data_IF_668242575791
#
_entry.id   IF_668242575791
#
_cell.length_a   1.000
_cell.length_b   1.000
_cell.length_c   1.000
_cell.angle_alpha   90.00
_cell.angle_beta   90.00
_cell.angle_gamma   90.00
#
_symmetry.space_group_name_H-M   'P 1'
#
loop_
_entity.id
_entity.type
_entity.pdbx_description
1 polymer ?
#
# COMPACT_ATOMS: atom_id res chain seq x y z
N UNK A 1 -22.84 -13.50 -7.27
CA UNK A 1 -21.78 -12.91 -7.45
C UNK A 1 -22.20 -11.58 -6.76
N UNK A 2 -22.94 -10.63 -7.55
CA UNK A 2 -22.95 -9.18 -6.77
C UNK A 2 -23.24 -9.05 -5.93
N UNK A 3 -24.07 -9.87 -4.91
CA UNK A 3 -24.26 -10.48 -3.06
C UNK A 3 -22.84 -10.02 -2.75
N UNK A 4 -21.82 -11.44 -3.18
CA UNK A 4 -20.82 -11.19 -2.47
C UNK A 4 -19.89 -10.40 -2.06
N UNK A 5 -19.90 -9.69 -3.49
CA UNK A 5 -18.96 -8.56 -3.94
C UNK A 5 -19.62 -6.73 -3.10
N UNK A 6 -21.13 -6.99 -3.07
CA UNK A 6 -21.70 -5.82 -2.17
C UNK A 6 -21.58 -6.06 -0.33
N UNK A 7 -21.38 -7.22 -0.16
CA UNK A 7 -21.27 -7.65 1.47
C UNK A 7 -19.87 -7.47 1.75
N UNK A 8 -18.98 -7.69 0.58
CA UNK A 8 -17.41 -7.57 0.91
C UNK A 8 -16.76 -6.31 0.83
N UNK A 9 -17.45 -5.26 -0.18
CA UNK A 9 -16.94 -4.07 0.00
C UNK A 9 -17.46 -2.78 0.52
N UNK A 10 -18.79 -2.84 0.40
CA UNK A 10 -19.95 -2.17 1.55
C UNK A 10 -19.19 -1.98 2.64
N UNK A 11 -18.67 -2.53 3.60
CA UNK A 11 -18.27 -1.84 4.70
C UNK A 11 -17.25 -1.36 4.85
N UNK A 12 -16.19 -1.37 4.19
CA UNK A 12 -15.08 -1.26 3.65
C UNK A 12 -15.48 0.58 3.71
N UNK A 13 -16.29 0.66 2.14
CA UNK A 13 -16.67 2.09 1.79
C UNK A 13 -17.52 2.70 2.81
N UNK A 14 -18.53 2.02 3.29
CA UNK A 14 -18.90 3.11 4.74
C UNK A 14 -18.11 3.05 5.69
N UNK A 15 -17.35 2.48 5.86
CA UNK A 15 -16.08 3.10 6.89
C UNK A 15 -15.31 4.28 6.47
N UNK A 16 -14.82 4.42 5.33
CA UNK A 16 -13.81 4.99 4.88
C UNK A 16 -14.96 6.58 4.63
N UNK A 17 -16.30 6.54 4.05
CA UNK A 17 -17.50 7.72 3.99
C UNK A 17 -17.59 8.44 5.53
N UNK A 18 -17.84 7.42 6.47
CA UNK A 18 -17.84 8.28 8.05
C UNK A 18 -16.72 8.54 8.17
N UNK A 19 -15.24 7.95 7.65
CA UNK A 19 -13.94 8.96 8.17
C UNK A 19 -13.83 10.44 7.67
N UNK A 20 -14.59 10.04 6.02
CA UNK A 20 -14.16 11.47 5.10
C UNK A 20 -15.59 12.38 5.11
N UNK A 21 -16.76 12.11 6.49
CA UNK A 21 -17.80 12.79 6.97
C UNK A 21 -16.86 13.40 7.81
N UNK A 22 -16.71 12.51 8.58
CA UNK A 22 -15.82 13.36 10.27
C UNK A 22 -14.90 14.37 9.87
N UNK A 23 -14.06 14.21 9.03
CA UNK A 23 -13.22 15.28 8.72
C UNK A 23 -14.05 16.61 7.76
N UNK A 24 -14.73 16.08 6.92
CA UNK A 24 -16.17 17.23 6.46
C UNK A 24 -15.96 18.26 7.32
N UNK A 25 -17.27 17.32 8.23
CA UNK A 25 -17.56 17.73 9.40
C UNK A 25 -16.67 18.59 10.67
N UNK A 26 -15.47 18.56 10.32
CA UNK A 26 -14.56 19.21 11.54
C UNK A 26 -14.73 18.44 12.75
N UNK A 27 -15.23 16.99 12.94
CA UNK A 27 -14.83 16.28 14.03
C UNK A 27 -13.16 15.90 14.36
N UNK A 28 -12.77 15.70 13.61
CA UNK A 28 -11.41 15.05 13.30
C UNK A 28 -10.50 15.96 12.22
N UNK A 29 -9.53 16.37 12.79
CA UNK A 29 -8.24 17.28 12.49
C UNK A 29 -8.08 16.46 11.08
N UNK A 30 -8.59 16.78 9.68
CA UNK A 30 -8.15 16.13 8.77
C UNK A 30 -7.02 16.57 7.93
N UNK A 31 -6.24 17.94 8.32
CA UNK A 31 -5.01 18.60 8.08
C UNK A 31 -3.95 18.39 8.45
N UNK A 32 -3.99 17.67 10.12
CA UNK A 32 -3.17 17.11 11.11
C UNK A 32 -3.82 15.53 11.92
N UNK A 33 -3.31 14.47 10.78
CA UNK A 33 -4.02 13.29 10.78
C UNK A 33 -3.08 12.47 11.60
N UNK A 34 -1.64 12.81 11.98
CA UNK A 34 -1.08 12.32 12.74
C UNK A 34 -0.95 11.26 13.89
N UNK A 35 -1.84 12.08 14.53
CA UNK A 35 -2.04 10.81 15.78
C UNK A 35 -2.88 9.70 15.65
N UNK A 36 -3.52 9.97 14.53
CA UNK A 36 -4.57 8.30 13.91
C UNK A 36 -3.82 7.18 13.24
N UNK A 37 -2.70 8.31 12.28
CA UNK A 37 -1.91 7.33 11.39
C UNK A 37 -0.31 6.84 12.46
N UNK A 38 -0.19 7.85 13.48
CA UNK A 38 0.78 7.14 14.63
C UNK A 38 -0.37 5.72 15.05
N UNK A 39 -1.51 6.05 15.33
CA UNK A 39 -2.21 4.31 16.15
C UNK A 39 -2.18 3.14 14.72
N UNK A 40 -2.44 3.59 13.64
CA UNK A 40 -2.60 2.58 12.88
C UNK A 40 -1.47 2.14 12.06
N UNK A 41 -0.29 2.84 12.19
CA UNK A 41 0.91 2.51 11.37
C UNK A 41 2.46 2.08 12.13
N UNK A 42 1.80 2.35 13.70
CA UNK A 42 2.92 1.91 14.09
C UNK A 42 2.60 1.57 15.52
N UNK A 43 1.25 1.16 15.65
CA UNK A 43 0.68 0.14 16.66
C UNK A 43 -0.38 -0.79 16.18
N UNK A 44 -1.28 -0.42 15.49
CA UNK A 44 -2.48 -1.58 14.96
C UNK A 44 -1.89 -2.34 14.10
N UNK A 45 -1.76 -2.30 12.78
CA UNK A 45 -1.28 -2.88 11.93
C UNK A 45 0.40 -3.95 12.10
N UNK A 46 1.22 -3.25 12.95
CA UNK A 46 2.18 -3.72 12.82
C UNK A 46 1.85 -5.36 14.17
N UNK A 47 0.85 -4.99 15.07
CA UNK A 47 0.59 -5.84 15.79
C UNK A 47 -0.64 -6.80 15.31
N UNK A 48 -1.46 -6.66 14.05
CA UNK A 48 -2.42 -7.54 13.21
C UNK A 48 -1.49 -8.35 12.24
N UNK A 49 -0.36 -7.64 11.70
CA UNK A 49 0.33 -8.72 11.00
C UNK A 49 1.37 -9.26 11.62
N UNK A 50 2.15 -9.35 12.79
CA UNK A 50 3.02 -9.77 13.67
C UNK A 50 2.09 -10.91 14.31
N UNK A 51 1.04 -10.82 15.01
CA UNK A 51 0.16 -11.98 15.26
C UNK A 51 0.29 -12.85 14.01
N UNK A 52 -0.54 -12.23 12.55
CA UNK A 52 -0.54 -13.22 11.79
C UNK A 52 0.93 -13.86 11.17
N UNK A 53 2.17 -13.47 11.15
CA UNK A 53 3.59 -14.09 10.84
C UNK A 53 3.72 -15.01 11.98
N UNK A 54 4.15 -14.26 13.18
CA UNK A 54 4.82 -15.34 14.21
C UNK A 54 3.78 -16.62 14.42
N UNK A 55 2.42 -16.96 13.77
CA UNK A 55 1.34 -18.22 13.58
C UNK A 55 1.48 -19.29 12.31
N UNK A 56 2.17 -18.78 11.27
CA UNK A 56 2.47 -19.10 10.18
C UNK A 56 4.15 -19.90 9.96
N UNK A 57 3.69 -20.83 9.28
CA UNK A 57 4.68 -22.12 9.32
C UNK A 57 6.11 -21.48 8.47
N UNK A 58 7.09 -21.71 8.35
CA UNK A 58 8.05 -21.44 7.51
C UNK A 58 7.87 -21.92 6.10
N UNK A 59 7.19 -23.23 5.90
CA UNK A 59 6.74 -23.73 4.76
C UNK A 59 6.24 -22.54 3.70
N UNK A 60 5.16 -21.97 5.34
CA UNK A 60 4.13 -21.37 4.21
C UNK A 60 4.47 -19.31 3.73
N UNK A 61 5.51 -19.25 4.74
CA UNK A 61 6.07 -18.09 4.26
C UNK A 61 6.90 -18.19 3.03
N UNK A 62 7.51 -18.99 2.61
CA UNK A 62 8.35 -19.09 1.36
C UNK A 62 7.43 -19.55 0.94
N UNK A 63 6.52 -20.11 0.43
CA UNK A 63 5.25 -19.98 -0.54
C UNK A 63 4.71 -18.44 -1.01
N UNK A 64 5.17 -17.75 -0.02
CA UNK A 64 4.96 -16.16 -1.11
C UNK A 64 5.92 -15.58 -2.02
N UNK A 65 6.68 -16.34 -2.13
CA UNK A 65 8.16 -15.91 -3.27
C UNK A 65 7.46 -15.70 -4.30
N UNK A 66 6.31 -16.30 -5.06
CA UNK A 66 5.54 -16.09 -6.12
C UNK A 66 4.55 -14.67 -6.18
N UNK A 67 4.51 -13.99 -4.99
CA UNK A 67 3.80 -13.60 -4.85
C UNK A 67 4.31 -12.18 -4.78
N UNK A 68 5.58 -12.21 -4.47
CA UNK A 68 6.75 -11.39 -3.93
C UNK A 68 7.03 -10.76 -5.83
N UNK A 69 7.43 -12.01 -6.03
CA UNK A 69 7.87 -11.41 -7.97
C UNK A 69 6.98 -10.77 -8.84
N UNK A 70 5.59 -11.30 -8.41
CA UNK A 70 4.68 -10.81 -9.24
C UNK A 70 4.04 -9.10 -9.11
N UNK A 71 4.22 -9.15 -7.19
CA UNK A 71 4.02 -7.87 -6.88
C UNK A 71 5.36 -6.79 -7.42
N UNK A 72 6.42 -7.37 -6.88
CA UNK A 72 7.69 -6.03 -7.18
C UNK A 72 7.72 -5.85 -8.63
N UNK A 73 7.16 -6.67 -9.82
CA UNK A 73 7.81 -6.79 -11.13
C UNK A 73 5.98 -5.63 -11.29
N UNK A 74 5.03 -5.80 -11.75
CA UNK A 74 4.35 -4.92 -11.41
C UNK A 74 4.36 -3.72 -11.10
N UNK A 75 4.85 -3.54 -9.74
CA UNK A 75 4.87 -2.17 -9.11
C UNK A 75 6.26 -1.14 -10.00
N UNK A 76 7.11 -2.12 -10.13
CA UNK A 76 8.52 -1.61 -10.86
C UNK A 76 8.64 -1.19 -12.42
N UNK A 77 7.42 -2.06 -13.41
CA UNK A 77 7.24 -1.82 -14.46
C UNK A 77 6.39 -0.85 -14.43
N UNK A 78 5.31 -0.11 -13.50
CA UNK A 78 4.20 0.79 -13.32
C UNK A 78 5.16 1.46 -13.22
N UNK A 79 6.11 2.05 -12.07
CA UNK A 79 6.79 2.84 -11.32
C UNK A 79 7.89 3.30 -12.37
N UNK A 80 8.43 2.53 -13.41
CA UNK A 80 9.16 3.31 -14.62
C UNK A 80 8.43 4.18 -15.29
N UNK A 81 7.62 3.19 -15.67
CA UNK A 81 6.11 4.13 -16.66
C UNK A 81 6.19 5.51 -16.47
N UNK A 82 5.31 5.70 -15.38
CA UNK A 82 4.81 6.71 -14.35
C UNK A 82 5.58 7.45 -14.26
N UNK A 83 6.64 7.53 -13.95
CA UNK A 83 8.12 8.16 -13.70
C UNK A 83 8.52 8.93 -14.98
N UNK A 84 8.27 7.66 -16.31
CA UNK A 84 9.01 8.49 -17.61
C UNK A 84 8.38 9.56 -17.97
N UNK A 85 6.91 8.81 -18.12
CA UNK A 85 5.82 9.71 -18.33
C UNK A 85 5.45 10.95 -17.63
N UNK A 86 5.72 11.38 -16.56
CA UNK A 86 5.59 12.44 -15.30
C UNK A 86 7.27 13.56 -16.01
N UNK A 87 8.06 13.07 -16.01
CA UNK A 87 9.22 13.53 -16.15
C UNK A 87 9.62 13.97 -17.62
N UNK A 88 9.31 12.91 -18.52
CA UNK A 88 9.21 13.74 -20.00
C UNK A 88 8.23 14.15 -21.05
N UNK A 89 7.12 13.36 -20.77
CA UNK A 89 5.50 13.82 -21.63
C UNK A 89 5.37 14.79 -21.11
N UNK A 90 5.32 14.97 -19.38
CA UNK A 90 4.16 15.77 -18.86
C UNK A 90 5.35 16.92 -18.08
N UNK A 91 6.87 17.14 -18.31
CA UNK A 91 7.95 17.51 -17.63
C UNK A 91 7.53 18.35 -16.16
N UNK A 92 7.02 17.29 -15.30
CA UNK A 92 6.73 17.57 -13.72
C UNK A 92 8.41 17.81 -13.07
N UNK A 93 8.80 18.25 -12.10
CA UNK A 93 9.83 18.21 -11.79
C UNK A 93 9.91 17.11 -11.10
N UNK A 94 11.44 16.22 -10.88
CA UNK A 94 12.17 14.78 -10.26
C UNK A 94 10.95 14.34 -8.78
N UNK A 95 10.92 15.72 -8.05
CA UNK A 95 10.49 15.58 -6.54
C UNK A 95 8.74 15.44 -7.26
N UNK A 96 8.30 16.24 -7.67
CA UNK A 96 7.13 16.27 -7.80
C UNK A 96 6.53 14.55 -8.20
N UNK A 97 7.52 14.04 -9.88
CA UNK A 97 7.42 13.27 -10.29
C UNK A 97 7.33 11.59 -9.51
N UNK A 98 8.29 11.82 -8.43
CA UNK A 98 8.71 10.84 -7.57
C UNK A 98 8.01 10.62 -6.38
N UNK A 99 6.94 11.65 -6.26
CA UNK A 99 5.46 11.66 -5.22
C UNK A 99 4.73 10.72 -5.84
N UNK A 100 4.32 11.56 -7.16
CA UNK A 100 3.07 10.84 -7.76
C UNK A 100 3.65 9.07 -8.49
N UNK A 101 4.63 9.02 -8.99
CA UNK A 101 4.73 7.60 -9.35
C UNK A 101 4.86 6.66 -8.11
N UNK A 102 5.16 7.09 -6.65
CA UNK A 102 5.41 6.19 -5.31
C UNK A 102 3.42 6.54 -5.35
N UNK A 103 2.94 7.07 -5.84
CA UNK A 103 1.29 7.39 -5.20
C UNK A 103 0.90 6.21 -6.27
N UNK A 104 1.49 6.33 -7.33
CA UNK A 104 0.49 4.91 -8.73
C UNK A 104 0.80 3.58 -8.27
N UNK A 105 2.22 3.49 -8.03
CA UNK A 105 3.09 2.51 -8.16
C UNK A 105 2.61 1.63 -6.88
N UNK A 106 2.44 2.12 -5.69
CA UNK A 106 2.72 1.10 -4.67
C UNK A 106 1.00 1.30 -4.02
N UNK A 107 0.43 0.13 -4.10
CA UNK A 107 -1.29 0.26 -3.73
C UNK A 107 -1.25 0.70 -2.28
N UNK A 108 -2.90 0.76 -1.92
CA UNK A 108 -2.92 0.97 -0.58
C UNK A 108 -3.11 -0.29 0.55
N UNK A 109 -2.11 -1.06 0.13
CA UNK A 109 -1.95 -2.61 0.94
C UNK A 109 -2.54 -2.15 2.52
N UNK A 110 -2.17 -0.76 3.37
CA UNK A 110 -2.19 -1.04 4.78
C UNK A 110 -3.64 -0.14 4.93
N UNK A 111 -4.39 0.03 4.24
CA UNK A 111 -5.40 0.58 4.37
C UNK A 111 -6.68 -0.72 3.97
N UNK A 112 -6.56 -1.07 2.54
CA UNK A 112 -7.33 -2.40 2.20
C UNK A 112 -6.77 -3.56 1.77
N UNK A 113 -5.94 -3.86 2.21
CA UNK A 113 -5.35 -5.23 1.89
C UNK A 113 -5.81 -5.83 3.13
N UNK A 114 -6.00 -6.31 3.86
CA UNK A 114 -6.61 -6.69 5.19
C UNK A 114 -8.14 -6.94 4.80
N UNK A 115 -9.06 -5.89 4.78
CA UNK A 115 -9.96 -5.74 4.34
C UNK A 115 -10.58 -6.49 3.46
N UNK A 116 -10.09 -6.36 2.16
CA UNK A 116 -10.26 -6.87 0.92
C UNK A 116 -9.89 -8.23 1.03
N UNK A 117 -8.83 -9.02 1.10
CA UNK A 117 -8.36 -10.23 1.30
C UNK A 117 -9.45 -11.05 2.20
N UNK A 118 -9.38 -10.38 3.23
CA UNK A 118 -10.27 -10.73 4.45
C UNK A 118 -11.63 -11.20 3.80
N UNK A 119 -12.58 -10.14 2.91
CA UNK A 119 -13.66 -10.41 2.24
C UNK A 119 -13.90 -11.00 1.43
N UNK A 120 -12.65 -11.55 0.19
CA UNK A 120 -12.57 -12.63 -1.15
C UNK A 120 -11.83 -13.71 -0.48
N UNK A 121 -10.85 -14.12 0.20
CA UNK A 121 -10.50 -15.51 0.34
C UNK A 121 -10.52 -15.84 1.46
N UNK A 122 -11.76 -14.67 2.58
CA UNK A 122 -11.64 -15.28 3.93
C UNK A 122 -10.34 -14.68 4.73
N UNK A 123 -10.59 -14.91 5.95
CA UNK A 123 -9.73 -14.52 7.12
C UNK A 123 -9.00 -15.23 7.80
N UNK A 124 -7.52 -15.63 7.70
CA UNK A 124 -6.67 -16.52 7.78
C UNK A 124 -5.49 -15.43 8.26
N UNK A 125 -4.35 -16.89 9.01
CA UNK A 125 -2.99 -16.33 9.38
C UNK A 125 -2.43 -16.02 7.64
N UNK A 126 -2.83 -16.84 6.83
CA UNK A 126 -1.97 -16.88 5.09
C UNK A 126 -2.66 -15.66 4.74
N UNK A 127 -3.73 -15.43 4.37
CA UNK A 127 -4.33 -14.06 3.73
C UNK A 127 -3.58 -12.65 4.68
N UNK A 128 -3.22 -12.87 6.00
CA UNK A 128 -2.78 -11.88 6.77
C UNK A 128 -1.20 -11.79 6.65
N UNK A 129 -0.96 -13.16 5.91
CA UNK A 129 0.82 -12.74 5.86
C UNK A 129 1.14 -12.28 4.25
N UNK A 130 0.11 -12.80 3.44
CA UNK A 130 0.41 -12.35 1.93
C UNK A 130 0.08 -10.39 2.18
N UNK A 131 -0.31 -9.82 2.73
CA UNK A 131 -0.94 -8.34 3.33
C UNK A 131 0.73 -7.95 3.63
N UNK A 132 1.12 -8.36 4.58
CA UNK A 132 2.12 -8.13 5.60
C UNK A 132 3.12 -8.46 4.22
N UNK A 133 3.50 -9.10 3.65
CA UNK A 133 4.51 -9.41 2.23
C UNK A 133 4.32 -8.57 1.81
N UNK A 134 3.31 -8.20 1.15
CA UNK A 134 2.97 -7.03 0.01
C UNK A 134 2.86 -5.32 0.62
N UNK A 135 2.88 -4.99 1.91
CA UNK A 135 3.17 -4.16 2.58
C UNK A 135 5.01 -4.02 2.51
N UNK A 136 5.15 -5.10 3.35
CA UNK A 136 6.85 -5.53 2.88
C UNK A 136 7.86 -5.10 1.55
N UNK A 137 7.78 -5.57 0.88
CA UNK A 137 7.80 -5.38 -0.83
C UNK A 137 7.65 -4.20 -1.26
N UNK A 138 6.08 -3.39 -0.78
CA UNK A 138 6.27 -1.73 -1.37
C UNK A 138 7.03 -1.14 -0.15
N UNK A 139 7.33 -1.18 1.04
CA UNK A 139 8.01 -0.31 2.00
C UNK A 139 9.60 -0.41 1.75
N UNK A 140 9.89 -1.47 1.67
CA UNK A 140 11.59 -1.93 1.16
C UNK A 140 11.94 -1.62 -0.23
N UNK A 141 11.38 -2.13 -1.21
CA UNK A 141 11.56 -2.24 -2.41
C UNK A 141 11.61 -0.78 -3.37
N UNK A 142 10.46 0.13 -2.98
CA UNK A 142 9.83 0.92 -3.50
C UNK A 142 10.15 2.03 -2.80
N UNK A 143 9.50 2.19 -1.97
CA UNK A 143 10.08 3.63 -0.89
C UNK A 143 11.13 4.02 -0.64
N UNK A 144 11.96 3.18 -0.64
CA UNK A 144 13.48 4.05 -0.74
C UNK A 144 14.33 4.73 -2.05
N UNK A 145 13.72 4.58 -3.32
CA UNK A 145 13.97 5.15 -4.50
C UNK A 145 12.89 6.36 -4.58
N UNK A 146 11.75 6.80 -4.28
CA UNK A 146 11.23 7.89 -4.07
C UNK A 146 11.85 8.70 -3.00
N UNK A 147 12.33 7.92 -1.55
CA UNK A 147 12.96 8.96 -0.78
C UNK A 147 14.40 9.23 -1.13
N UNK A 148 14.73 9.05 -1.82
CA UNK A 148 16.67 8.78 -3.01
C UNK A 148 16.48 10.15 -3.61
N UNK A 149 15.20 10.24 -4.62
CA UNK A 149 14.66 11.46 -5.30
C UNK A 149 14.75 12.32 -4.60
N UNK A 150 13.83 12.48 -3.89
CA UNK A 150 13.72 13.44 -2.78
C UNK A 150 14.86 14.13 -1.92
N UNK A 151 15.61 13.17 -1.29
CA UNK A 151 17.09 13.76 -0.19
C UNK A 151 17.78 14.16 -1.35
N UNK A 152 18.00 13.92 -2.91
CA UNK A 152 18.93 14.76 -3.89
C UNK A 152 18.51 15.60 -4.18
N UNK A 153 17.47 15.73 -4.52
CA UNK A 153 16.68 17.11 -5.09
C UNK A 153 16.78 18.45 -4.11
N UNK A 154 16.62 17.94 -2.50
CA UNK A 154 16.91 18.69 -1.82
C UNK A 154 18.14 18.99 -1.19
N UNK A 155 19.14 18.24 -1.44
CA UNK A 155 20.88 18.80 -1.13
C UNK A 155 21.27 19.37 -2.01
N UNK A 156 20.72 19.09 -3.57
CA UNK A 156 21.25 20.27 -4.97
C UNK A 156 20.50 21.66 -4.32
N UNK A 157 19.22 22.11 -4.02
CA UNK A 157 18.40 23.13 -3.80
C UNK A 157 19.69 23.48 -2.27
N UNK A 158 20.05 22.76 -1.78
CA UNK A 158 20.73 23.46 -0.21
C UNK A 158 22.34 23.90 -0.82
N UNK A 159 22.56 23.68 -2.30
CA UNK A 159 24.08 23.80 -2.76
C UNK A 159 24.63 22.66 -2.40
N UNK A 160 24.41 21.53 -2.18
CA UNK A 160 25.16 20.22 -1.58
C UNK A 160 25.48 19.12 -2.32
N UNK A 161 26.09 19.48 -3.10
CA UNK A 161 26.48 17.96 -4.31
C UNK A 161 27.46 17.16 -4.22
N UNK A 162 27.65 16.50 -2.87
CA UNK A 162 28.52 15.83 -2.64
C UNK A 162 27.79 14.47 -2.08
N UNK A 163 28.14 13.60 -2.91
CA UNK A 163 28.08 12.19 -2.39
C UNK A 163 27.21 11.16 -4.12
N UNK A 164 27.75 9.88 -3.81
CA UNK A 164 27.15 9.25 -5.00
C UNK A 164 25.99 8.99 -4.38
N UNK A 165 24.99 9.44 -4.90
CA UNK A 165 23.37 9.10 -4.81
C UNK A 165 23.02 7.43 -4.52
N UNK A 166 23.75 6.67 -5.02
CA UNK A 166 23.42 5.10 -4.85
C UNK A 166 23.95 4.41 -3.38
N UNK A 167 25.02 5.93 -2.63
CA UNK A 167 25.33 4.75 -1.55
C UNK A 167 24.39 5.26 -0.47
N UNK A 168 23.35 5.92 -0.65
CA UNK A 168 22.42 5.90 0.33
C UNK A 168 21.44 5.07 0.18
N UNK A 169 21.53 4.32 -1.00
CA UNK A 169 20.44 3.33 -0.59
C UNK A 169 20.04 2.09 0.55
N UNK A 170 21.32 1.63 0.65
CA UNK A 170 21.33 0.46 1.96
C UNK A 170 21.29 1.28 3.23
N UNK A 171 21.55 2.65 3.68
CA UNK A 171 20.93 3.52 4.60
C UNK A 171 19.02 3.28 4.64
N UNK A 172 18.59 3.73 3.09
CA UNK A 172 17.38 4.24 3.24
C UNK A 172 16.23 3.10 3.43
N UNK A 173 17.04 2.28 2.67
CA UNK A 173 16.69 0.66 3.24
C UNK A 173 16.29 0.02 4.17
N UNK A 174 17.43 -0.03 5.37
CA UNK A 174 17.62 -0.23 6.61
C UNK A 174 16.43 0.96 7.44
N UNK A 175 16.50 1.83 7.21
CA UNK A 175 14.96 3.07 7.73
C UNK A 175 13.78 2.44 7.45
N UNK A 176 13.92 2.02 6.00
CA UNK A 176 12.76 1.09 5.73
C UNK A 176 12.07 0.23 6.48
N UNK A 177 12.97 -0.92 6.93
CA UNK A 177 13.04 -1.85 7.43
C UNK A 177 12.57 -1.80 8.60
N UNK A 178 13.28 -0.62 9.56
CA UNK A 178 12.94 -0.15 11.10
C UNK A 178 11.71 0.25 10.69
N UNK A 179 10.67 0.71 10.41
CA UNK A 179 9.39 1.13 10.36
C UNK A 179 8.65 0.35 11.10
N UNK A 180 7.90 0.44 12.01
CA UNK A 180 7.31 -0.90 12.87
C UNK A 180 6.43 -1.63 12.06
N UNK A 181 5.60 -1.00 10.82
CA UNK A 181 4.51 -1.71 10.26
C UNK A 181 5.66 -2.96 9.32
N UNK A 182 6.64 -2.43 9.03
CA UNK A 182 7.84 -3.91 8.46
C UNK A 182 8.41 -4.36 9.77
N UNK A 183 8.94 -4.07 10.96
CA UNK A 183 9.50 -4.48 11.85
C UNK A 183 8.33 -5.50 12.03
N UNK A 184 6.87 -5.50 12.70
CA UNK A 184 6.29 -6.39 13.27
C UNK A 184 6.27 -7.53 12.83
N UNK A 185 5.70 -7.37 11.13
CA UNK A 185 5.40 -9.11 10.57
C UNK A 185 7.07 -9.82 10.40
N UNK A 186 8.32 -8.93 10.56
CA UNK A 186 9.35 -9.45 9.81
C UNK A 186 10.02 -10.43 11.55
N UNK A 187 9.58 -9.46 12.76
CA UNK A 187 9.41 -10.36 13.65
C UNK A 187 8.85 -11.24 14.32
N UNK A 188 7.97 -11.42 13.65
CA UNK A 188 6.89 -12.61 13.80
C UNK A 188 7.91 -13.92 12.69
N UNK A 189 7.71 -13.48 11.40
CA UNK A 189 8.67 -14.19 10.75
C UNK A 189 9.73 -14.65 11.16
N UNK A 190 10.73 -14.17 11.91
CA UNK A 190 11.87 -14.30 12.26
C UNK A 190 11.58 -15.83 13.42
N UNK A 191 10.67 -14.99 14.66
CA UNK A 191 10.64 -15.92 15.57
C UNK A 191 9.68 -17.53 14.93
N UNK A 192 8.93 -17.69 13.95
CA UNK A 192 8.48 -18.62 13.07
C UNK A 192 9.15 -19.54 12.39
N UNK A 193 10.39 -18.94 12.28
CA UNK A 193 11.73 -19.25 11.58
C UNK A 193 12.28 -20.36 12.52
N UNK A 194 13.22 -19.89 13.18
CA UNK A 194 13.35 -20.25 14.44
C UNK A 194 12.82 -21.48 15.67
N UNK A 195 11.53 -21.34 15.35
CA UNK A 195 9.92 -22.25 15.67
C UNK A 195 9.76 -21.94 17.49
N UNK A 196 9.98 -20.72 17.41
CA UNK A 196 9.55 -19.91 19.12
C UNK A 196 8.14 -20.02 18.71
N UNK A 197 7.47 -20.65 19.37
CA UNK A 197 5.32 -20.20 19.72
C UNK A 197 5.55 -19.11 20.94
N UNK A 198 4.83 -18.37 20.38
CA UNK A 198 4.40 -16.99 21.22
C UNK A 198 3.40 -17.73 22.34
N UNK A 199 3.50 -17.17 23.62
CA UNK A 199 3.00 -17.77 24.59
C UNK A 199 1.28 -17.35 24.36
N UNK A 200 0.35 -17.46 24.83
CA UNK A 200 -1.41 -17.53 24.19
C UNK A 200 -1.24 -15.76 24.98
N UNK A 201 -0.94 -15.85 26.50
CA UNK A 201 -1.58 -14.55 26.84
C UNK A 201 -0.92 -13.05 26.32
N UNK A 202 0.22 -13.62 25.59
CA UNK A 202 1.11 -12.50 24.58
C UNK A 202 0.04 -12.20 23.34
N UNK A 203 -0.05 -13.47 22.78
CA UNK A 203 -1.40 -13.18 21.81
C UNK A 203 -2.15 -12.50 22.08
N UNK A 204 -3.26 -12.93 23.19
CA UNK A 204 -4.32 -12.38 23.29
C UNK A 204 -4.48 -10.87 23.82
N UNK A 205 -2.76 -10.13 24.42
CA UNK A 205 -3.13 -9.06 24.94
C UNK A 205 -2.56 -8.28 23.50
N UNK A 206 -2.54 -8.73 22.55
CA UNK A 206 -2.14 -8.61 21.15
C UNK A 206 -3.02 -8.30 20.17
N UNK A 207 -3.86 -8.88 20.41
CA UNK A 207 -5.26 -9.81 19.60
C UNK A 207 -6.28 -8.09 19.36
N UNK A 208 -6.21 -7.27 20.46
CA UNK A 208 -7.60 -6.56 20.37
C UNK A 208 -7.08 -5.24 19.52
N UNK A 209 -5.71 -5.01 19.64
CA UNK A 209 -4.80 -3.91 19.12
C UNK A 209 -4.73 -4.30 17.63
N UNK A 210 -4.49 -5.51 17.35
CA UNK A 210 -4.58 -5.91 15.90
C UNK A 210 -5.93 -5.51 15.05
N UNK A 211 -7.35 -6.52 15.78
CA UNK A 211 -8.58 -6.24 15.25
C UNK A 211 -9.05 -5.07 14.95
N UNK A 212 -8.32 -3.97 15.70
CA UNK A 212 -8.79 -2.76 15.65
C UNK A 212 -7.94 -1.91 14.26
N UNK A 213 -7.21 -2.61 13.52
CA UNK A 213 -6.13 -2.18 12.47
C UNK A 213 -7.42 -2.06 11.35
N UNK A 214 -7.98 -3.05 10.50
CA UNK A 214 -8.98 -2.79 9.65
C UNK A 214 -9.57 -1.13 9.67
N UNK A 215 -10.53 -1.38 10.92
CA UNK A 215 -11.25 -0.14 10.80
C UNK A 215 -10.98 1.39 11.08
N UNK A 216 -9.71 1.08 11.68
CA UNK A 216 -9.14 1.99 12.20
C UNK A 216 -8.10 3.04 10.55
N UNK A 217 -7.85 1.83 9.87
CA UNK A 217 -6.91 2.23 8.84
C UNK A 217 -8.03 2.65 7.21
N UNK A 218 -9.17 2.38 7.34
CA UNK A 218 -10.13 2.61 6.37
C UNK A 218 -10.57 4.38 6.91
N UNK A 219 -11.08 4.17 8.11
CA UNK A 219 -11.36 5.59 8.70
C UNK A 219 -10.57 6.76 8.38
N UNK A 220 -8.92 6.00 8.63
CA UNK A 220 -8.39 7.41 8.32
C UNK A 220 -8.03 7.66 6.97
N UNK A 221 -8.20 6.63 5.99
CA UNK A 221 -8.37 6.80 4.81
C UNK A 221 -9.29 7.88 4.20
N UNK A 222 -10.43 7.71 4.86
CA UNK A 222 -11.33 8.49 4.48
C UNK A 222 -11.64 9.78 5.05
N UNK A 223 -10.97 9.80 6.17
CA UNK A 223 -10.26 11.48 6.86
C UNK A 223 -9.12 12.03 5.95
N UNK A 224 -7.98 11.46 5.22
CA UNK A 224 -6.92 11.64 4.61
C UNK A 224 -7.70 12.72 3.15
N UNK A 225 -8.75 11.61 2.95
CA UNK A 225 -9.48 12.12 1.58
C UNK A 225 -10.17 13.34 1.70
N UNK A 226 -10.68 13.57 3.10
CA UNK A 226 -11.77 14.62 3.08
C UNK A 226 -10.93 15.99 2.94
N UNK A 227 -9.48 16.13 3.20
CA UNK A 227 -8.85 16.93 3.18
C UNK A 227 -8.12 17.77 2.22
N UNK A 228 -8.66 17.05 0.54
CA UNK A 228 -7.71 16.76 -0.32
C UNK A 228 -8.94 17.57 -1.29
N UNK A 229 -8.39 18.07 -2.31
CA UNK A 229 -8.89 18.83 -3.72
C UNK A 229 -8.98 17.83 -4.96
N UNK A 230 -9.72 17.67 -4.99
CA UNK A 230 -10.07 17.12 -6.43
C UNK A 230 -9.78 17.91 -7.64
N UNK A 231 -8.27 17.90 -8.19
CA UNK A 231 -7.83 18.45 -9.05
C UNK A 231 -7.77 17.79 -11.08
N UNK A 232 -8.59 17.89 -11.61
CA UNK A 232 -8.67 17.08 -12.76
C UNK A 232 -7.50 17.16 -14.18
N UNK A 233 -6.78 16.50 -14.41
CA UNK A 233 -5.41 17.36 -15.52
C UNK A 233 -5.68 15.89 -16.05
N UNK A 234 -5.32 15.74 -17.42
CA UNK A 234 -4.85 14.60 -18.21
C UNK A 234 -3.86 13.75 -17.97
N UNK A 235 -2.92 14.13 -16.82
CA UNK A 235 -1.66 13.52 -15.93
C UNK A 235 -3.08 12.67 -15.04
N UNK A 236 -3.31 13.10 -14.31
CA UNK A 236 -4.35 12.35 -12.86
C UNK A 236 -5.16 11.51 -14.11
N UNK A 237 -5.85 11.60 -14.89
CA UNK A 237 -6.95 10.75 -15.41
C UNK A 237 -5.81 9.55 -16.25
N UNK A 238 -4.60 9.47 -16.71
CA UNK A 238 -3.53 8.80 -17.54
C UNK A 238 -3.78 7.85 -16.35
N UNK A 239 -2.85 8.51 -14.94
CA UNK A 239 -2.51 8.24 -14.05
C UNK A 239 -3.03 6.98 -13.37
N UNK A 240 -4.68 7.63 -12.57
CA UNK A 240 -5.56 6.91 -12.19
C UNK A 240 -6.04 5.44 -13.14
N UNK A 241 -5.96 6.12 -14.45
CA UNK A 241 -6.34 4.67 -15.66
C UNK A 241 -5.13 3.67 -15.34
N UNK A 242 -4.00 4.30 -15.63
CA UNK A 242 -2.60 3.24 -15.23
C UNK A 242 -2.91 2.33 -14.01
N UNK A 243 -3.48 2.89 -13.11
CA UNK A 243 -3.07 2.26 -11.30
C UNK A 243 -4.37 1.45 -11.50
N UNK A 244 -5.72 1.75 -11.60
CA UNK A 244 -6.79 0.85 -12.00
C UNK A 244 -7.04 0.20 -12.85
N UNK A 245 -6.43 0.00 -14.13
CA UNK A 245 -6.45 -0.77 -15.09
C UNK A 245 -4.89 -1.85 -15.45
N UNK A 246 -4.59 -0.81 -15.75
CA UNK A 246 -2.88 -1.12 -16.67
C UNK A 246 -2.26 -1.84 -15.81
N UNK A 247 -2.23 -1.42 -14.51
CA UNK A 247 -1.50 -1.85 -13.50
C UNK A 247 -1.68 -3.23 -13.18
N UNK A 248 -3.17 -3.73 -12.62
CA UNK A 248 -3.64 -5.11 -12.69
C UNK A 248 -3.44 -6.01 -13.76
N UNK A 249 -3.76 -5.63 -15.02
CA UNK A 249 -3.40 -6.20 -16.30
C UNK A 249 -2.39 -6.57 -16.65
N UNK A 250 -1.01 -5.72 -15.62
CA UNK A 250 1.08 -5.72 -15.72
C UNK A 250 0.51 -7.15 -15.08
N UNK A 251 0.10 -7.12 -13.67
CA UNK A 251 0.30 -8.48 -12.70
C UNK A 251 -0.39 -9.39 -13.09
N UNK A 252 -1.64 -9.57 -13.79
CA UNK A 252 -2.56 -10.59 -14.31
C UNK A 252 -1.49 -10.98 -15.42
N UNK A 253 -0.96 -10.39 -16.97
CA UNK A 253 0.18 -10.85 -17.70
C UNK A 253 1.72 -11.88 -16.56
N UNK A 254 2.19 -11.22 -16.19
CA UNK A 254 3.17 -11.36 -14.75
C UNK A 254 2.46 -13.07 -14.57
N UNK A 255 1.13 -13.45 -13.95
CA UNK A 255 0.58 -14.61 -13.60
C UNK A 255 1.02 -15.46 -14.43
N UNK A 256 0.13 -15.40 -15.84
CA UNK A 256 -0.25 -15.86 -16.82
C UNK A 256 1.85 -16.31 -17.63
N UNK A 257 2.37 -15.70 -17.32
CA UNK A 257 3.81 -15.65 -17.79
C UNK A 257 4.37 -16.60 -17.00
N UNK A 258 4.22 -16.59 -15.79
CA UNK A 258 5.02 -17.56 -14.66
C UNK A 258 3.91 -18.96 -14.73
N UNK A 259 2.82 -19.11 -15.06
CA UNK A 259 2.16 -20.29 -15.24
C UNK A 259 1.40 -20.38 -13.56
N UNK A 260 1.06 -19.30 -12.91
CA UNK A 260 0.72 -18.92 -11.63
C UNK A 260 -1.36 -19.29 -11.17
N UNK A 261 -1.39 -19.97 -10.32
CA UNK A 261 -2.81 -20.51 -10.17
C UNK A 261 -3.32 -20.53 -8.62
N UNK A 262 -5.01 -20.52 -8.50
CA UNK A 262 -5.41 -20.14 -7.03
C UNK A 262 -4.98 -18.77 -6.25
N UNK A 263 -4.92 -19.20 -5.02
CA UNK A 263 -5.35 -18.21 -4.27
C UNK A 263 -4.02 -17.33 -4.18
N UNK A 264 -2.71 -17.88 -4.96
CA UNK A 264 -1.37 -16.63 -4.75
C UNK A 264 -1.80 -16.17 -6.28
N UNK A 265 -2.70 -16.54 -7.53
CA UNK A 265 -2.72 -15.60 -8.48
C UNK A 265 -3.62 -14.34 -7.96
N UNK A 266 -4.73 -14.94 -7.24
CA UNK A 266 -5.71 -14.10 -7.80
C UNK A 266 -5.35 -12.88 -6.28
N UNK A 267 -4.71 -13.51 -5.28
CA UNK A 267 -4.15 -12.48 -4.70
C UNK A 267 -3.20 -11.19 -4.60
N UNK A 268 -2.40 -11.90 -5.67
CA UNK A 268 -1.40 -11.14 -6.20
C UNK A 268 -2.20 -10.23 -7.32
N UNK A 269 -2.90 -10.57 -8.32
CA UNK A 269 -3.99 -9.41 -8.87
C UNK A 269 -4.64 -8.47 -7.93
N UNK A 270 -5.41 -9.00 -7.06
CA UNK A 270 -6.19 -8.37 -6.25
C UNK A 270 -5.81 -7.12 -5.25
N UNK A 271 -4.32 -7.80 -4.77
CA UNK A 271 -3.32 -6.72 -3.97
C UNK A 271 -3.31 -5.38 -5.18
N UNK A 272 -2.05 -5.64 -6.21
CA UNK A 272 -2.23 -4.65 -7.10
C UNK A 272 -3.69 -4.08 -8.15
N UNK A 273 -4.49 -4.34 -7.63
CA UNK A 273 -5.90 -4.10 -8.27
C UNK A 273 -6.50 -2.69 -6.96
N UNK A 274 -5.94 -2.81 -5.92
CA UNK A 274 -6.15 -1.73 -5.05
C UNK A 274 -5.93 -0.30 -5.25
N UNK A 275 -6.25 0.27 -4.75
CA UNK A 275 -6.51 1.99 -4.81
C UNK A 275 -5.28 2.46 -4.81
N UNK A 276 -4.59 3.93 -5.10
CA UNK A 276 -3.08 4.08 -5.04
C UNK A 276 -3.31 4.30 -3.39
N UNK A 277 -1.70 4.11 -3.39
CA UNK A 277 -1.07 4.34 -1.98
C UNK A 277 -0.54 5.60 -1.66
N UNK A 278 -1.22 6.23 -0.22
CA UNK A 278 -0.92 7.60 0.07
C UNK A 278 0.51 7.67 0.60
N UNK A 279 1.47 6.48 0.78
CA UNK A 279 2.86 6.88 0.74
C UNK A 279 3.66 8.08 0.36
N UNK A 280 3.60 7.89 -0.93
CA UNK A 280 4.41 9.07 -1.59
C UNK A 280 4.07 10.35 -1.79
N UNK A 281 2.70 10.68 -1.01
CA UNK A 281 1.97 12.05 -0.58
C UNK A 281 2.51 12.16 0.49
N UNK A 282 2.39 11.50 1.62
CA UNK A 282 2.96 11.59 3.01
C UNK A 282 4.58 11.92 2.93
N UNK A 283 5.18 11.05 1.80
CA UNK A 283 6.60 11.28 1.82
C UNK A 283 6.68 13.05 1.10
N UNK A 284 6.50 13.30 0.36
CA UNK A 284 6.40 14.57 -0.37
C UNK A 284 5.88 15.84 0.76
N UNK A 285 4.74 15.41 1.49
CA UNK A 285 4.78 16.18 2.57
C UNK A 285 5.71 16.61 3.50
N UNK A 286 6.30 15.38 3.88
CA UNK A 286 7.56 15.57 4.81
C UNK A 286 8.67 16.18 4.53
N UNK A 287 9.26 16.16 2.58
CA UNK A 287 10.18 16.85 2.46
C UNK A 287 9.46 18.38 1.22
N UNK A 288 8.46 18.53 2.03
CA UNK A 288 8.03 20.06 1.40
C UNK A 288 7.64 20.02 0.02
N UNK A 289 7.14 19.15 -0.35
CA UNK A 289 6.89 18.70 -1.84
C UNK A 289 5.54 18.49 -2.28
N UNK A 290 4.37 19.54 -2.36
CA UNK A 290 2.97 19.01 -2.71
C UNK A 290 3.20 18.91 -3.96
N UNK A 291 2.45 17.93 -4.03
CA UNK A 291 1.66 17.19 -5.39
C UNK A 291 0.13 16.81 -5.97
N UNK A 292 -0.15 18.05 -6.22
CA UNK A 292 -1.59 18.09 -6.38
C UNK A 292 -2.29 17.31 -7.27
N UNK A 293 -1.35 16.75 -8.37
CA UNK A 293 -1.72 15.21 -9.08
C UNK A 293 -1.64 14.07 -8.20
N UNK A 294 -0.46 13.80 -7.77
CA UNK A 294 -0.93 12.47 -6.80
C UNK A 294 -2.06 12.50 -5.45
N UNK A 295 -2.01 13.54 -5.09
CA UNK A 295 -3.32 13.74 -4.51
C UNK A 295 -4.57 13.96 -4.86
N UNK A 296 -4.66 14.31 -6.03
CA UNK A 296 -6.11 13.92 -7.00
C UNK A 296 -6.26 12.64 -7.21
N UNK A 297 -5.14 11.94 -7.73
CA UNK A 297 -4.71 9.85 -8.30
C UNK A 297 -5.08 9.70 -6.90
N UNK A 298 -4.76 9.45 -5.35
CA UNK A 298 -5.03 9.29 -4.73
C UNK A 298 -6.94 9.34 -4.29
N UNK A 299 -7.18 10.42 -4.59
CA UNK A 299 -8.49 10.64 -4.40
C UNK A 299 -9.51 10.16 -5.22
N UNK A 300 -9.31 10.44 -6.48
CA UNK A 300 -9.42 9.48 -7.67
C UNK A 300 -10.39 8.26 -7.84
N UNK A 301 -8.77 7.54 -7.44
CA UNK A 301 -8.50 6.07 -7.55
C UNK A 301 -9.55 5.54 -6.60
N UNK A 302 -9.15 5.85 -5.39
CA UNK A 302 -10.09 5.60 -4.01
C UNK A 302 -11.39 5.30 -4.31
N UNK A 303 -11.83 6.49 -5.14
CA UNK A 303 -13.29 6.53 -5.26
C UNK A 303 -14.17 5.53 -6.54
N UNK A 304 -13.14 5.60 -7.38
CA UNK A 304 -13.07 4.54 -9.15
C UNK A 304 -12.35 2.88 -8.60
N UNK A 305 -11.85 3.25 -7.44
CA UNK A 305 -11.61 1.57 -7.40
C UNK A 305 -12.76 0.93 -6.63
N UNK A 306 -14.22 1.55 -6.68
CA UNK A 306 -15.43 1.03 -5.89
C UNK A 306 -16.25 0.32 -7.40
N UNK A 307 -15.36 0.52 -8.41
CA UNK A 307 -15.88 0.29 -9.90
C UNK A 307 -14.82 -1.00 -10.23
N UNK A 308 -13.37 -1.02 -10.37
CA UNK A 308 -12.67 -1.41 -10.71
C UNK A 308 -12.36 -2.64 -10.13
N UNK A 309 -12.65 -2.51 -8.82
CA UNK A 309 -12.42 -3.81 -8.25
C UNK A 309 -13.49 -4.95 -7.98
N UNK A 310 -14.33 -4.62 -8.19
CA UNK A 310 -15.82 -6.08 -8.35
C UNK A 310 -15.05 -6.52 -9.55
N UNK A 311 -14.87 -5.70 -11.12
CA UNK A 311 -14.33 -6.41 -12.32
C UNK A 311 -12.99 -7.21 -12.09
N UNK A 312 -11.81 -6.94 -11.22
CA UNK A 312 -11.09 -8.10 -11.07
C UNK A 312 -11.61 -9.28 -10.01
N UNK A 313 -11.88 -8.85 -9.24
CA UNK A 313 -13.03 -10.14 -8.15
C UNK A 313 -13.63 -11.12 -9.16
N UNK A 314 -14.25 -10.61 -10.03
CA UNK A 314 -15.35 -11.10 -10.84
C UNK A 314 -14.18 -12.29 -11.75
N UNK A 315 -13.35 -11.01 -12.46
CA UNK A 315 -12.03 -12.22 -13.48
C UNK A 315 -11.50 -12.82 -13.02
N UNK A 316 -11.15 -12.97 -11.54
CA UNK A 316 -10.18 -13.56 -10.85
C UNK A 316 -10.82 -14.60 -10.24
N UNK A 317 -12.41 -15.19 -10.21
CA UNK A 317 -13.22 -16.22 -9.39
C UNK A 317 -13.22 -17.48 -10.31
N UNK A 318 -12.57 -16.99 -11.48
CA UNK A 318 -12.70 -18.72 -12.29
C UNK A 318 -10.82 -19.46 -12.11
N UNK A 319 -10.28 -18.51 -11.73
CA UNK A 319 -8.51 -18.84 -11.11
C UNK A 319 -8.98 -20.12 -9.99
#
# INVERSE_FOLDING_TARGET
>A
MTDVIVHALAPIFVIMLLGFWAGKAKMVDNKNVSLLNIFVMDFALPAALFSATVQTSWTGIVAQSPLILVLTLAMWITYAVIYFLATNVFKKSPQDAAVLTLTVALPNYAALGLPILGSVLGESSSTSLSVAVSIACGSVLMTPFCLLILEREKARAEGNNSGSTLSMLPVLMWRSIKKPIVMGPLLGVILSAIGIKMPELVLAAIKPLGLSATAAALFLTGVILSARKLQINTMVITSTIAKLLIQPAIAWGIVLIFGLHGSVAITAILMIALSAGFFGVVFGNRFGVQSPDAEAVLLLSSVLCILSLPLFISLTSGM
#
